data_IF_213852606626
#
_entry.id   IF_213852606626
#
_cell.length_a   1.000
_cell.length_b   1.000
_cell.length_c   1.000
_cell.angle_alpha   90.00
_cell.angle_beta   90.00
_cell.angle_gamma   90.00
#
_symmetry.space_group_name_H-M   'P 1'
#
loop_
_entity.id
_entity.type
_entity.pdbx_description
1 polymer ?
#
# COMPACT_ATOMS: atom_id res chain seq x y z
N UNK A 1 9.72 18.26 -21.67
CA UNK A 1 9.79 17.98 -19.65
C UNK A 1 9.03 16.67 -19.06
N UNK A 2 9.65 16.28 -18.90
CA UNK A 2 9.05 14.78 -18.19
C UNK A 2 8.16 15.66 -17.36
N UNK A 3 6.38 14.94 -17.31
CA UNK A 3 5.57 15.26 -16.95
C UNK A 3 5.85 14.55 -15.19
N UNK A 4 5.97 15.40 -14.21
CA UNK A 4 5.78 14.54 -12.97
C UNK A 4 4.34 14.57 -12.88
N UNK A 5 4.17 12.95 -12.79
CA UNK A 5 3.26 12.33 -12.71
C UNK A 5 2.76 13.16 -11.00
N UNK A 6 1.85 14.28 -10.79
CA UNK A 6 1.55 14.53 -9.28
C UNK A 6 0.32 12.84 -9.19
N UNK A 7 1.03 12.49 -8.44
CA UNK A 7 0.18 11.06 -7.80
C UNK A 7 -0.67 11.48 -7.09
N UNK A 8 -1.67 11.19 -8.08
CA UNK A 8 -3.37 11.28 -8.05
C UNK A 8 -3.67 10.37 -6.51
N UNK A 9 -3.85 10.69 -5.71
CA UNK A 9 -4.08 10.53 -4.26
C UNK A 9 -5.59 9.87 -4.49
N UNK A 10 -6.62 10.41 -5.12
CA UNK A 10 -8.06 10.10 -5.33
C UNK A 10 -8.21 9.19 -5.78
N UNK A 11 -7.88 9.09 -7.07
CA UNK A 11 -8.06 8.13 -8.08
C UNK A 11 -6.97 7.06 -8.21
N UNK A 12 -5.92 6.66 -6.78
CA UNK A 12 -5.39 5.54 -6.28
C UNK A 12 -6.59 5.33 -5.24
N UNK A 13 -7.03 6.07 -4.58
CA UNK A 13 -7.77 5.40 -3.50
C UNK A 13 -8.92 4.92 -3.94
N UNK A 14 -9.80 5.26 -5.42
CA UNK A 14 -10.64 4.78 -6.32
C UNK A 14 -10.71 3.17 -6.86
N UNK A 15 -9.56 3.30 -7.53
CA UNK A 15 -8.91 1.74 -7.04
C UNK A 15 -8.98 0.82 -6.62
N UNK A 16 -8.24 1.32 -5.10
CA UNK A 16 -8.09 0.65 -4.38
C UNK A 16 -9.58 -0.09 -3.59
N UNK A 17 -10.34 0.72 -3.93
CA UNK A 17 -11.68 0.48 -3.29
C UNK A 17 -12.52 -0.75 -4.72
N UNK A 18 -12.50 -0.78 -5.88
CA UNK A 18 -12.31 -1.56 -6.59
C UNK A 18 -11.45 -3.17 -6.48
N UNK A 19 -10.34 -3.18 -5.63
CA UNK A 19 -9.38 -4.43 -5.67
C UNK A 19 -10.39 -5.11 -4.38
N UNK A 20 -9.99 -6.30 -4.69
CA UNK A 20 -10.11 -7.33 -3.64
C UNK A 20 -8.80 -7.46 -2.43
N UNK A 21 -9.72 -8.03 -1.08
CA UNK A 21 -9.02 -8.13 -0.34
C UNK A 21 -7.63 -8.77 -0.49
N UNK A 22 -7.00 -9.77 -1.01
CA UNK A 22 -6.07 -10.41 -1.33
C UNK A 22 -5.29 -9.39 -2.55
N UNK A 23 -5.87 -8.66 -3.51
CA UNK A 23 -4.91 -7.78 -4.39
C UNK A 23 -4.44 -6.27 -3.10
N UNK A 24 -5.45 -5.88 -2.63
CA UNK A 24 -5.33 -5.23 -1.67
C UNK A 24 -3.70 -5.17 -1.14
N UNK A 25 -3.92 -6.45 -0.24
CA UNK A 25 -2.60 -6.81 0.84
C UNK A 25 -1.32 -7.87 -0.26
N UNK A 26 -1.52 -8.29 -1.30
CA UNK A 26 -0.62 -7.78 -2.35
C UNK A 26 0.32 -6.94 -2.53
N UNK A 27 -0.65 -5.69 -2.64
CA UNK A 27 -0.67 -4.41 -3.70
C UNK A 27 0.87 -3.89 -2.10
N UNK A 28 -0.02 -4.05 -0.86
CA UNK A 28 0.68 -3.41 0.45
C UNK A 28 2.24 -4.29 0.41
N UNK A 29 2.10 -5.47 0.28
CA UNK A 29 3.64 -5.33 0.07
C UNK A 29 4.79 -5.76 -0.85
N UNK A 30 3.86 -5.56 -1.96
CA UNK A 30 4.69 -4.61 -3.27
C UNK A 30 5.42 -3.51 -2.73
N UNK A 31 4.81 -2.67 -2.20
CA UNK A 31 4.77 -1.19 -1.96
C UNK A 31 5.67 -1.28 -0.90
N UNK A 32 6.04 -2.58 -0.15
CA UNK A 32 6.72 -2.75 1.04
C UNK A 32 8.22 -2.53 1.01
N UNK A 33 7.97 -3.49 0.41
CA UNK A 33 9.82 -4.28 -0.54
C UNK A 33 10.60 -2.84 -1.16
N UNK A 34 9.67 -2.34 -2.13
CA UNK A 34 9.57 -0.99 -3.19
C UNK A 34 10.53 -0.10 -2.04
N UNK A 35 9.51 0.25 -1.03
CA UNK A 35 9.86 1.16 0.19
C UNK A 35 11.46 1.07 0.70
N UNK A 36 11.98 -0.46 0.86
CA UNK A 36 13.22 -0.77 1.20
C UNK A 36 14.39 -0.09 0.15
N UNK A 37 14.09 -0.53 -0.64
CA UNK A 37 14.82 0.38 -2.11
C UNK A 37 15.05 1.94 -2.43
N UNK A 38 14.06 2.42 -1.37
CA UNK A 38 13.62 3.61 -1.55
C UNK A 38 14.85 4.40 -0.42
N UNK A 39 15.96 5.46 -1.45
CA UNK A 39 16.81 6.02 -0.84
C UNK A 39 16.12 6.54 1.18
N UNK A 40 16.67 7.10 1.64
CA UNK A 40 16.40 7.69 3.20
C UNK A 40 15.73 9.36 3.04
N UNK A 41 17.11 9.61 1.76
CA UNK A 41 17.48 11.59 1.40
C UNK A 41 15.79 11.47 0.82
N UNK A 42 15.20 10.39 0.13
CA UNK A 42 14.01 11.01 -0.58
C UNK A 42 13.02 10.37 -0.25
N UNK A 43 12.88 9.88 0.69
CA UNK A 43 11.59 9.03 1.35
C UNK A 43 10.43 9.83 1.75
N UNK A 44 10.89 11.43 2.51
CA UNK A 44 9.62 11.89 2.53
C UNK A 44 8.76 12.58 0.68
N UNK A 45 9.20 12.56 -0.10
CA UNK A 45 8.66 13.18 -1.40
C UNK A 45 8.44 12.09 -2.57
N UNK A 46 8.75 10.13 -1.81
CA UNK A 46 8.80 9.76 -2.62
C UNK A 46 6.87 9.06 -2.28
N UNK A 47 6.46 8.95 -3.77
CA UNK A 47 4.78 8.13 -3.52
C UNK A 47 4.59 6.93 -2.85
N UNK A 48 5.65 6.20 -3.26
CA UNK A 48 5.68 5.24 -2.48
C UNK A 48 5.94 4.90 -1.39
N UNK A 49 5.83 5.58 -0.19
CA UNK A 49 5.18 6.42 0.96
C UNK A 49 3.45 6.85 1.14
N UNK A 50 3.42 7.38 0.01
CA UNK A 50 2.17 8.04 0.09
C UNK A 50 0.94 7.12 -0.11
N UNK A 51 1.45 5.89 -1.20
CA UNK A 51 0.79 4.78 -1.74
C UNK A 51 0.17 3.63 -0.42
N UNK A 52 1.67 3.48 0.32
CA UNK A 52 1.88 3.01 1.57
C UNK A 52 0.49 3.01 2.69
N UNK A 53 0.48 4.70 3.08
CA UNK A 53 -0.32 5.22 4.02
C UNK A 53 -2.25 5.22 3.48
N UNK A 54 -2.26 5.59 2.08
CA UNK A 54 -3.73 4.61 1.34
C UNK A 54 -3.81 2.98 1.13
N UNK A 55 -2.75 2.76 1.00
CA UNK A 55 -3.24 1.01 1.59
C UNK A 55 -3.96 0.88 2.43
N UNK A 56 -2.73 1.40 3.49
CA UNK A 56 -3.02 0.88 4.99
C UNK A 56 -4.60 1.66 5.55
N UNK A 57 -4.99 2.71 4.97
CA UNK A 57 -6.22 3.27 5.27
C UNK A 57 -6.90 2.70 4.71
N UNK A 58 -7.32 2.04 3.47
CA UNK A 58 -8.41 1.44 2.41
C UNK A 58 -8.02 0.03 3.38
N UNK A 59 -7.12 -0.92 3.94
CA UNK A 59 -7.51 -1.92 4.51
C UNK A 59 -8.19 -1.83 6.19
N UNK A 60 -7.72 -0.68 6.81
CA UNK A 60 -8.77 0.14 7.99
C UNK A 60 -10.13 0.10 7.58
N UNK A 61 -10.65 0.63 6.52
CA UNK A 61 -12.18 0.94 5.71
C UNK A 61 -12.76 0.05 6.05
N UNK A 62 -11.39 -1.10 5.40
CA UNK A 62 -12.87 -2.42 5.12
C UNK A 62 -12.92 -3.37 5.98
N UNK A 63 -11.75 -3.26 7.43
CA UNK A 63 -11.71 -4.27 8.60
C UNK A 63 -11.23 -3.19 9.69
N UNK A 64 -12.53 -2.54 9.93
CA UNK A 64 -12.50 -1.47 10.89
C UNK A 64 -12.10 -2.24 12.47
N UNK A 65 -11.13 -1.09 13.00
CA UNK A 65 -10.63 -1.37 14.19
C UNK A 65 -9.54 -2.91 14.21
N UNK A 66 -9.26 -3.44 13.21
CA UNK A 66 -8.54 -4.67 13.02
C UNK A 66 -6.97 -3.74 12.56
N UNK A 67 -6.54 -2.89 11.71
CA UNK A 67 -5.67 -2.27 11.50
C UNK A 67 -5.15 -2.83 10.74
N UNK A 68 -3.43 -3.50 10.82
CA UNK A 68 -2.66 -4.17 9.35
C UNK A 68 -3.00 -5.65 10.19
N UNK A 69 -3.92 -6.30 10.74
CA UNK A 69 -3.73 -7.23 11.31
C UNK A 69 -4.05 -8.64 10.17
N UNK A 70 -5.64 -8.32 9.57
CA UNK A 70 -5.73 -9.36 8.33
C UNK A 70 -4.52 -9.27 7.88
N UNK A 71 -4.20 -8.21 6.91
CA UNK A 71 -2.78 -8.67 6.29
C UNK A 71 -1.27 -8.96 6.80
N UNK A 72 -1.04 -9.24 8.15
CA UNK A 72 -0.50 -9.45 8.79
C UNK A 72 -0.44 -11.46 8.60
N UNK A 73 -1.97 -11.49 9.10
CA UNK A 73 -2.21 -13.23 8.85
C UNK A 73 -2.07 -13.27 7.62
N UNK A 74 -2.80 -12.88 6.68
CA UNK A 74 -2.63 -13.01 4.94
C UNK A 74 -0.93 -13.16 4.66
N UNK A 75 -0.27 -12.38 5.13
CA UNK A 75 1.30 -12.80 5.13
C UNK A 75 1.54 -14.06 5.63
N UNK A 76 1.71 -14.29 6.83
CA UNK A 76 1.83 -15.57 6.94
C UNK A 76 1.62 -16.65 7.07
N UNK A 77 -0.05 -16.90 6.06
CA UNK A 77 -0.16 -17.81 5.45
C UNK A 77 0.44 -18.43 4.57
N UNK A 78 1.00 -17.10 3.57
CA UNK A 78 2.12 -16.98 2.44
C UNK A 78 3.27 -17.35 2.38
N UNK A 79 3.81 -17.54 4.02
CA UNK A 79 5.52 -17.38 3.97
C UNK A 79 5.16 -18.96 5.08
N UNK A 80 4.40 -19.41 5.34
CA UNK A 80 4.61 -21.10 6.13
C UNK A 80 4.58 -22.31 4.83
N UNK A 81 4.53 -22.09 3.61
CA UNK A 81 4.90 -22.34 2.32
C UNK A 81 6.21 -22.99 2.03
#
# INVERSE_FOLDING_TARGET
>A
MAERQDFDAADFADDLATMTDDELFALMQTLEQESEDVAVDVRETSDVFAKIALVETAIEDRFAGQLLAPYKEWQQRRTTV
#
